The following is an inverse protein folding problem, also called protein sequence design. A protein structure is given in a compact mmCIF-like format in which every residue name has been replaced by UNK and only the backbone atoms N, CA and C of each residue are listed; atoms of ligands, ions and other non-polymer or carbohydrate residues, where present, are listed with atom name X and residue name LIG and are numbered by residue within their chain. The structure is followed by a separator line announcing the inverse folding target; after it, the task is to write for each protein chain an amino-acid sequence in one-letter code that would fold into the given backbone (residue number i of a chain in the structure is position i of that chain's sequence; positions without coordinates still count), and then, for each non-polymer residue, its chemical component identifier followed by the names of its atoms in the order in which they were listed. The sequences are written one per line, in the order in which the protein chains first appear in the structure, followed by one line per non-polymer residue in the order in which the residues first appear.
data_IF_983115054938
#
_entry.id   IF_983115054938
#
_cell.length_a   1.000
_cell.length_b   1.000
_cell.length_c   1.000
_cell.angle_alpha   90.00
_cell.angle_beta   90.00
_cell.angle_gamma   90.00
#
_symmetry.space_group_name_H-M   'P 1'
#
loop_
_entity.id
_entity.type
_entity.pdbx_description
1 polymer ?
#
# COMPACT_ATOMS: atom_id res chain seq x y z
N UNK A 1 -14.85 69.76 57.15
CA UNK A 1 -14.49 68.66 57.88
C UNK A 1 -14.23 67.82 56.54
N UNK A 2 -12.93 67.08 56.33
CA UNK A 2 -12.45 65.66 55.85
C UNK A 2 -12.97 65.74 53.96
N UNK A 3 -12.13 65.46 53.38
CA UNK A 3 -10.54 65.13 53.14
C UNK A 3 -10.49 64.75 51.33
N UNK A 4 -9.09 64.37 51.78
CA UNK A 4 -8.79 63.95 50.51
C UNK A 4 -8.76 62.42 50.26
N UNK A 5 -8.28 61.78 49.01
CA UNK A 5 -7.74 60.61 48.41
C UNK A 5 -8.31 60.15 47.09
N UNK A 6 -7.24 59.42 46.24
CA UNK A 6 -7.07 58.78 44.90
C UNK A 6 -7.01 57.32 45.18
N UNK A 7 -7.47 56.62 44.15
CA UNK A 7 -7.01 55.15 43.56
C UNK A 7 -7.48 54.92 42.54
N UNK A 8 -6.75 55.03 41.18
CA UNK A 8 -5.55 53.96 40.77
C UNK A 8 -6.50 53.25 39.33
N UNK A 9 -6.17 53.15 38.23
CA UNK A 9 -5.69 52.27 37.47
C UNK A 9 -7.08 50.75 37.09
N UNK A 10 -6.98 50.85 35.52
CA UNK A 10 -7.82 49.61 34.94
C UNK A 10 -7.23 49.66 33.33
N UNK A 11 -6.09 49.69 32.89
CA UNK A 11 -5.54 49.21 31.78
C UNK A 11 -6.60 48.19 31.46
N UNK A 12 -7.26 48.25 30.08
CA UNK A 12 -7.90 47.06 29.09
C UNK A 12 -6.68 46.44 28.55
N UNK A 13 -6.02 45.43 29.21
CA UNK A 13 -5.25 44.57 28.42
C UNK A 13 -6.09 44.17 26.95
N UNK A 14 -5.60 44.45 25.85
CA UNK A 14 -6.50 43.87 25.01
C UNK A 14 -5.61 42.78 23.96
N UNK A 15 -5.63 41.39 24.92
CA UNK A 15 -4.99 40.59 24.29
C UNK A 15 -5.70 40.09 23.02
N UNK A 16 -5.05 39.78 22.05
CA UNK A 16 -5.33 39.59 20.86
C UNK A 16 -5.81 37.79 20.18
N UNK A 17 -6.96 37.09 20.67
CA UNK A 17 -6.95 35.73 20.71
C UNK A 17 -5.50 34.93 20.11
N UNK A 18 -4.68 34.06 21.02
CA UNK A 18 -4.21 33.15 20.08
C UNK A 18 -4.49 32.81 19.33
N UNK A 19 -4.36 32.93 17.56
CA UNK A 19 -4.37 31.99 16.58
C UNK A 19 -4.09 30.55 16.83
N UNK A 20 -5.56 29.81 17.41
CA UNK A 20 -5.36 28.60 17.57
C UNK A 20 -4.99 27.88 16.46
N UNK A 21 -3.62 27.24 16.72
CA UNK A 21 -2.87 26.65 15.36
C UNK A 21 -3.69 25.14 15.07
N UNK A 22 -4.68 25.07 14.10
CA UNK A 22 -5.50 23.69 14.06
C UNK A 22 -4.41 22.65 13.34
N UNK A 23 -4.23 22.13 14.47
CA UNK A 23 -3.54 21.05 13.73
C UNK A 23 -4.36 20.19 11.87
N UNK A 24 -3.72 20.37 11.16
CA UNK A 24 -3.48 19.76 9.90
C UNK A 24 -3.54 18.35 10.06
N UNK A 25 -4.72 17.88 9.74
CA UNK A 25 -4.80 16.43 9.88
C UNK A 25 -4.74 15.94 8.04
N UNK A 26 -4.60 14.40 7.80
CA UNK A 26 -4.71 13.81 6.53
C UNK A 26 -5.61 14.28 5.58
N UNK A 27 -5.53 14.30 4.57
CA UNK A 27 -6.18 15.35 3.63
C UNK A 27 -6.64 16.97 3.65
N UNK A 28 -5.82 17.34 4.37
CA UNK A 28 -6.12 18.76 4.77
C UNK A 28 -4.57 19.57 4.92
N UNK A 29 -3.79 18.54 4.83
CA UNK A 29 -2.13 18.83 4.17
C UNK A 29 -1.55 19.75 3.01
N UNK A 30 -1.42 20.68 3.15
CA UNK A 30 -1.03 21.41 1.37
C UNK A 30 0.15 21.20 1.50
N UNK A 31 0.73 20.73 0.41
CA UNK A 31 2.01 20.48 -0.04
C UNK A 31 3.01 21.71 -0.09
N UNK A 32 4.37 22.16 -0.04
CA UNK A 32 5.05 23.89 0.14
C UNK A 32 5.55 23.53 -1.20
N UNK A 33 5.69 24.48 -1.67
CA UNK A 33 6.11 24.94 -3.15
C UNK A 33 7.01 23.85 -3.90
N UNK A 34 8.30 23.49 -2.75
CA UNK A 34 9.66 22.67 -2.70
C UNK A 34 9.52 21.46 -2.81
N UNK A 35 7.89 20.98 -1.68
CA UNK A 35 7.94 19.46 -1.87
C UNK A 35 7.07 19.20 -2.76
N UNK A 36 6.53 20.30 -3.31
CA UNK A 36 5.49 19.60 -4.62
C UNK A 36 6.23 19.36 -6.03
N UNK A 37 7.25 20.87 -5.74
CA UNK A 37 8.66 20.48 -7.07
C UNK A 37 9.27 19.38 -7.23
N UNK A 38 9.65 18.73 -5.93
CA UNK A 38 10.74 17.50 -5.75
C UNK A 38 10.06 15.79 -5.95
N UNK A 39 8.55 16.24 -5.85
CA UNK A 39 7.62 15.37 -6.25
C UNK A 39 7.29 15.58 -7.27
N UNK A 40 6.25 16.62 -7.63
CA UNK A 40 6.38 16.51 -8.91
C UNK A 40 7.68 15.95 -10.40
N UNK A 41 9.54 16.41 -9.44
CA UNK A 41 10.17 16.03 -10.59
C UNK A 41 10.53 14.42 -10.46
N UNK A 42 9.83 13.61 -9.57
CA UNK A 42 10.35 12.42 -8.65
C UNK A 42 9.45 11.65 -9.95
N UNK A 43 8.22 11.88 -9.96
CA UNK A 43 7.57 11.43 -10.58
C UNK A 43 7.29 11.35 -12.12
N UNK A 44 8.12 12.05 -12.71
CA UNK A 44 8.06 11.78 -14.30
C UNK A 44 9.36 10.34 -14.13
N UNK A 45 10.59 10.33 -13.37
CA UNK A 45 11.00 9.39 -13.66
C UNK A 45 10.35 7.83 -14.21
N UNK A 46 11.21 7.49 -15.15
CA UNK A 46 10.94 5.62 -15.69
C UNK A 46 11.47 5.00 -14.66
N UNK A 47 10.90 3.71 -14.43
CA UNK A 47 11.51 2.99 -13.15
C UNK A 47 13.00 2.28 -14.03
N UNK A 48 14.07 1.54 -13.28
CA UNK A 48 14.57 0.93 -13.68
C UNK A 48 14.33 -0.60 -13.84
N UNK A 49 14.97 -1.39 -14.43
CA UNK A 49 14.69 -2.94 -15.06
C UNK A 49 14.49 -3.75 -13.69
N UNK A 50 15.27 -3.50 -11.97
CA UNK A 50 15.38 -4.24 -10.98
C UNK A 50 13.57 -3.84 -10.26
N UNK A 51 12.60 -3.02 -10.67
CA UNK A 51 11.17 -3.02 -10.37
C UNK A 51 10.53 -3.85 -11.22
N UNK A 52 10.81 -4.30 -12.70
CA UNK A 52 10.15 -4.89 -13.94
C UNK A 52 10.23 -6.32 -13.62
N UNK A 53 9.27 -7.42 -13.38
CA UNK A 53 9.17 -8.71 -12.88
C UNK A 53 8.24 -8.97 -14.70
N UNK A 54 8.73 -9.83 -15.26
CA UNK A 54 7.59 -10.27 -16.24
C UNK A 54 7.01 -11.41 -16.30
N UNK A 55 5.59 -12.10 -16.52
CA UNK A 55 5.32 -13.55 -16.96
C UNK A 55 4.76 -13.88 -18.30
N UNK A 56 4.59 -15.05 -18.41
CA UNK A 56 3.98 -15.72 -19.89
C UNK A 56 2.49 -15.28 -19.26
N UNK A 57 1.95 -14.64 -20.16
CA UNK A 57 0.05 -14.91 -20.42
C UNK A 57 -0.47 -15.59 -21.51
N UNK A 58 -1.65 -16.25 -21.57
CA UNK A 58 -2.13 -16.31 -22.24
C UNK A 58 -1.76 -16.53 -23.62
N UNK A 59 -1.62 -17.42 -24.73
CA UNK A 59 -1.02 -16.84 -26.20
C UNK A 59 0.09 -16.69 -26.08
N UNK A 60 1.24 -16.94 -24.73
CA UNK A 60 2.94 -16.91 -24.91
C UNK A 60 3.20 -15.35 -25.12
N UNK A 61 2.30 -14.46 -24.94
CA UNK A 61 2.61 -12.95 -24.96
C UNK A 61 3.48 -12.56 -23.09
N UNK A 62 4.69 -11.93 -23.52
CA UNK A 62 5.42 -12.02 -22.12
C UNK A 62 4.65 -10.40 -21.69
N UNK A 63 4.26 -10.75 -20.28
CA UNK A 63 3.51 -9.56 -19.74
C UNK A 63 4.40 -9.07 -18.72
N UNK A 64 5.09 -7.48 -18.47
CA UNK A 64 5.47 -7.12 -17.69
C UNK A 64 4.80 -6.27 -16.54
N UNK A 65 5.03 -6.52 -15.14
CA UNK A 65 4.18 -5.79 -13.99
C UNK A 65 4.98 -5.61 -12.79
N UNK A 66 4.72 -4.64 -11.81
CA UNK A 66 5.67 -4.40 -10.94
C UNK A 66 4.84 -5.46 -9.48
N UNK A 67 5.43 -6.06 -8.65
CA UNK A 67 5.15 -6.67 -7.71
C UNK A 67 4.53 -5.00 -6.13
N UNK A 68 3.54 -5.91 -6.11
CA UNK A 68 2.75 -5.22 -4.68
C UNK A 68 3.51 -4.43 -3.55
N UNK A 69 4.45 -5.47 -3.48
CA UNK A 69 5.54 -4.73 -2.26
C UNK A 69 6.14 -3.35 -2.71
N UNK A 70 6.96 -3.51 -3.96
CA UNK A 70 7.57 -2.75 -4.29
C UNK A 70 7.12 -1.38 -4.53
N UNK A 71 5.51 -1.16 -5.02
CA UNK A 71 4.65 -0.42 -5.64
C UNK A 71 4.59 0.32 -3.57
N UNK A 72 4.18 -0.55 -2.52
CA UNK A 72 4.42 0.12 -1.45
C UNK A 72 5.27 0.78 -0.86
N UNK A 73 6.55 0.05 -1.27
CA UNK A 73 7.69 1.25 -0.96
C UNK A 73 8.03 1.97 -1.14
N UNK A 74 7.82 2.29 -3.25
CA UNK A 74 8.27 3.57 -3.91
C UNK A 74 6.45 4.75 -3.38
N UNK A 75 5.25 4.35 -3.11
CA UNK A 75 4.83 5.11 -2.51
C UNK A 75 5.32 6.07 -1.07
N UNK A 76 5.77 4.54 -0.44
CA UNK A 76 6.30 5.31 1.48
C UNK A 76 7.44 5.82 0.64
N UNK A 77 8.19 6.03 -0.11
CA UNK A 77 9.53 6.71 -0.02
C UNK A 77 8.93 8.23 -1.01
N UNK A 78 8.26 8.55 -1.82
CA UNK A 78 7.60 9.26 -2.58
C UNK A 78 6.92 10.60 -1.62
N UNK A 79 5.95 9.64 -0.97
CA UNK A 79 4.85 10.51 -0.30
C UNK A 79 5.52 10.55 1.47
N UNK A 80 6.72 9.73 1.74
CA UNK A 80 5.90 9.90 3.31
C UNK A 80 5.00 8.51 3.82
N UNK A 81 5.87 7.31 5.03
CA UNK A 81 4.67 6.65 5.33
C UNK A 81 3.00 7.00 5.66
N UNK A 82 3.07 8.40 6.10
CA UNK A 82 1.58 9.11 6.40
C UNK A 82 1.08 10.52 5.24
N UNK A 83 2.11 10.15 4.30
CA UNK A 83 1.63 11.20 3.01
C UNK A 83 0.73 10.64 2.00
N UNK A 84 0.33 9.41 1.96
CA UNK A 84 -1.06 8.52 1.19
C UNK A 84 -1.37 7.37 1.80
N UNK A 85 -2.72 7.22 1.53
CA UNK A 85 -3.46 6.53 2.13
C UNK A 85 -4.22 5.84 1.33
N UNK A 86 -4.76 4.46 1.42
CA UNK A 86 -5.80 4.09 0.05
C UNK A 86 -7.09 3.02 1.22
N UNK A 87 -8.00 2.96 0.67
CA UNK A 87 -9.12 2.40 1.11
C UNK A 87 -9.50 1.44 -0.08
N UNK A 88 -10.32 0.02 0.25
CA UNK A 88 -11.18 -0.83 -0.78
C UNK A 88 -12.80 -0.01 -0.27
N UNK A 89 -12.85 1.05 -1.73
CA UNK A 89 -14.53 1.57 -1.17
C UNK A 89 -15.45 0.19 -1.59
N UNK A 90 -15.17 -0.72 -3.26
CA UNK A 90 -16.22 -1.79 -3.13
C UNK A 90 -14.98 -2.67 -3.70
N UNK A 91 -15.45 -4.38 -3.18
CA UNK A 91 -15.44 -5.38 -3.79
C UNK A 91 -16.43 -6.17 -3.93
N UNK A 92 -16.53 -6.76 -5.01
CA UNK A 92 -17.77 -7.34 -5.65
C UNK A 92 -17.19 -8.35 -6.09
N UNK A 93 -18.04 -10.08 -6.09
CA UNK A 93 -17.32 -11.59 -6.91
C UNK A 93 -19.10 -11.35 -8.02
N UNK A 94 -17.67 -11.12 -8.91
CA UNK A 94 -18.67 -11.32 -10.27
C UNK A 94 -19.35 -12.83 -10.83
N UNK A 95 -18.09 -14.01 -10.48
CA UNK A 95 -19.02 -15.22 -10.29
C UNK A 95 -17.98 -15.93 -9.61
N UNK A 96 -18.08 -16.90 -9.12
CA UNK A 96 -18.09 -18.53 -8.77
C UNK A 96 -18.28 -19.50 -9.28
N UNK A 97 -17.82 -20.35 -10.71
CA UNK A 97 -18.42 -21.62 -11.06
C UNK A 97 -17.41 -22.58 -10.28
N UNK A 98 -18.48 -23.96 -10.76
CA UNK A 98 -17.79 -24.86 -10.34
C UNK A 98 -17.67 -25.80 -11.80
N UNK A 99 -16.62 -26.22 -12.36
CA UNK A 99 -16.52 -26.95 -13.74
C UNK A 99 -15.82 -27.92 -13.38
N UNK A 100 -16.46 -29.58 -13.59
CA UNK A 100 -15.10 -30.85 -13.30
C UNK A 100 -14.32 -30.64 -11.95
N UNK A 101 -15.16 -30.12 -10.77
CA UNK A 101 -14.74 -30.13 -9.11
C UNK A 101 -13.73 -29.27 -9.01
N UNK A 102 -13.61 -28.12 -10.10
CA UNK A 102 -12.62 -27.06 -10.20
C UNK A 102 -13.24 -26.01 -9.84
N UNK A 103 -12.92 -25.23 -8.83
CA UNK A 103 -13.32 -23.46 -9.02
C UNK A 103 -12.78 -22.48 -10.02
N UNK A 104 -13.70 -21.40 -10.16
CA UNK A 104 -13.24 -20.40 -11.26
C UNK A 104 -13.93 -19.47 -10.74
N UNK A 105 -13.04 -18.17 -10.41
CA UNK A 105 -13.47 -16.87 -9.31
C UNK A 105 -13.27 -15.56 -9.89
N UNK A 106 -14.00 -14.85 -10.21
CA UNK A 106 -13.53 -14.05 -10.33
C UNK A 106 -14.11 -12.70 -9.29
N UNK A 107 -13.39 -11.59 -9.18
CA UNK A 107 -13.59 -10.69 -7.76
C UNK A 107 -12.86 -9.15 -9.09
N UNK A 108 -13.71 -8.04 -8.66
CA UNK A 108 -13.56 -7.17 -9.06
C UNK A 108 -13.49 -5.85 -7.68
N UNK A 109 -12.35 -5.13 -7.27
CA UNK A 109 -11.98 -4.60 -6.35
C UNK A 109 -11.98 -2.60 -6.61
N UNK A 110 -12.72 -2.05 -6.03
CA UNK A 110 -12.40 -0.41 -6.82
C UNK A 110 -11.42 0.02 -5.49
N UNK A 111 -10.53 0.48 -5.60
CA UNK A 111 -9.62 1.14 -4.85
C UNK A 111 -9.40 2.65 -4.98
N UNK A 112 -9.27 3.44 -3.97
CA UNK A 112 -9.11 4.67 -3.90
C UNK A 112 -7.67 4.94 -3.10
N UNK A 113 -6.96 5.78 -3.72
CA UNK A 113 -5.68 6.54 -3.10
C UNK A 113 -5.44 7.46 -2.59
N UNK A 114 -5.50 7.88 -1.40
CA UNK A 114 -5.49 9.85 -1.32
C UNK A 114 -4.15 9.74 -0.95
N UNK A 115 -3.86 11.47 -1.24
CA UNK A 115 -2.68 11.91 -0.65
C UNK A 115 -3.22 13.07 0.60
N UNK A 116 -2.17 13.56 1.74
CA UNK A 116 -2.16 13.93 2.69
C UNK A 116 -2.94 15.52 2.12
N UNK A 117 -3.00 15.98 1.08
CA UNK A 117 -3.41 17.57 0.82
C UNK A 117 -4.53 16.95 0.06
N UNK A 118 -5.54 15.66 0.27
CA UNK A 118 -6.96 15.46 -0.22
C UNK A 118 -7.05 14.99 -1.54
N UNK A 119 -5.84 15.40 -2.83
CA UNK A 119 -5.81 14.56 -4.22
C UNK A 119 -6.28 13.25 -3.81
N UNK A 120 -6.64 12.12 -4.83
CA UNK A 120 -7.35 10.79 -5.01
C UNK A 120 -6.99 10.34 -6.50
N UNK A 121 -6.81 9.42 -6.35
CA UNK A 121 -7.29 8.38 -7.80
C UNK A 121 -7.71 7.17 -7.18
N UNK A 122 -9.17 6.82 -8.04
CA UNK A 122 -9.50 5.68 -8.07
C UNK A 122 -9.92 4.61 -9.36
N UNK A 123 -9.43 3.18 -8.92
CA UNK A 123 -9.25 2.89 -10.10
C UNK A 123 -9.47 1.29 -9.72
N UNK A 124 -10.21 0.52 -10.68
CA UNK A 124 -10.38 -0.66 -10.39
C UNK A 124 -9.67 -1.91 -10.54
N UNK A 125 -9.30 -2.70 -9.55
CA UNK A 125 -8.51 -4.10 -9.90
C UNK A 125 -9.27 -5.24 -10.14
N UNK A 126 -8.63 -6.47 -10.69
CA UNK A 126 -9.31 -7.54 -10.74
C UNK A 126 -8.44 -8.84 -10.67
N UNK A 127 -8.67 -9.70 -10.15
CA UNK A 127 -8.19 -10.80 -9.56
C UNK A 127 -9.08 -11.67 -10.00
N UNK A 128 -8.32 -12.92 -10.40
CA UNK A 128 -8.95 -14.10 -10.94
C UNK A 128 -8.04 -15.37 -10.32
N UNK A 129 -8.65 -16.53 -9.86
CA UNK A 129 -8.60 -17.85 -9.61
C UNK A 129 -9.25 -18.67 -10.50
N UNK A 130 -8.45 -19.48 -10.72
CA UNK A 130 -8.90 -20.65 -12.41
C UNK A 130 -7.79 -22.29 -11.69
N UNK A 131 -9.05 -23.61 -11.27
CA UNK A 131 -8.26 -24.40 -11.22
C UNK A 131 -7.98 -25.13 -10.14
N UNK A 132 -8.06 -24.36 -8.95
CA UNK A 132 -8.25 -24.82 -7.60
C UNK A 132 -9.62 -25.87 -7.18
N UNK A 133 -9.33 -26.70 -6.41
CA UNK A 133 -10.39 -27.82 -5.84
C UNK A 133 -11.24 -27.08 -4.80
N UNK A 134 -10.59 -26.15 -3.79
CA UNK A 134 -10.94 -25.28 -2.93
C UNK A 134 -11.49 -24.23 -3.46
N UNK A 135 -13.27 -24.23 -2.75
CA UNK A 135 -13.79 -22.96 -3.24
C UNK A 135 -13.14 -21.64 -2.27
N UNK A 136 -12.76 -22.17 -1.39
CA UNK A 136 -12.07 -20.97 -0.14
C UNK A 136 -10.46 -20.36 -0.81
N UNK A 137 -9.78 -21.42 -1.25
CA UNK A 137 -8.57 -20.96 -1.42
C UNK A 137 -8.65 -19.88 -2.94
N UNK A 138 -9.51 -20.38 -3.89
CA UNK A 138 -9.98 -19.62 -4.89
C UNK A 138 -10.57 -18.18 -4.85
N UNK A 139 -11.82 -18.15 -3.84
CA UNK A 139 -11.94 -16.88 -3.50
C UNK A 139 -10.76 -16.14 -2.25
N UNK A 140 -9.84 -16.09 -1.55
CA UNK A 140 -8.78 -16.00 -1.31
C UNK A 140 -7.92 -15.47 -2.05
N UNK A 141 -7.56 -16.23 -2.90
CA UNK A 141 -6.54 -15.90 -3.79
C UNK A 141 -7.15 -14.70 -4.79
N UNK A 142 -8.42 -14.88 -5.18
CA UNK A 142 -8.92 -13.50 -6.28
C UNK A 142 -9.22 -12.23 -5.35
N UNK A 143 -9.76 -12.39 -4.24
CA UNK A 143 -10.40 -11.03 -3.51
C UNK A 143 -8.54 -10.60 -3.24
N UNK A 144 -7.82 -11.47 -3.06
CA UNK A 144 -6.56 -10.48 -2.43
C UNK A 144 -5.76 -9.95 -3.46
N UNK A 145 -5.87 -10.84 -4.54
CA UNK A 145 -5.26 -9.94 -6.04
C UNK A 145 -5.89 -8.85 -6.43
N UNK A 146 -7.41 -9.20 -6.33
CA UNK A 146 -8.00 -7.86 -7.26
C UNK A 146 -8.11 -6.57 -6.18
N UNK A 147 -7.67 -6.56 -4.85
CA UNK A 147 -7.65 -5.31 -3.77
C UNK A 147 -5.54 -4.87 -4.09
N UNK A 148 -5.04 -6.07 -4.46
CA UNK A 148 -3.29 -5.32 -4.84
C UNK A 148 -3.47 -5.20 -6.73
N UNK A 149 -3.99 -5.38 -7.24
CA UNK A 149 -4.48 -4.79 -8.97
C UNK A 149 -4.60 -3.46 -8.67
N UNK A 150 -5.91 -3.06 -7.53
CA UNK A 150 -6.70 -2.53 -7.90
C UNK A 150 -5.73 -1.04 -7.10
N UNK A 151 -5.17 -1.56 -6.41
CA UNK A 151 -3.93 -0.63 -5.18
C UNK A 151 -3.06 0.16 -6.36
N UNK A 152 -2.17 -1.14 -7.11
CA UNK A 152 -1.32 -0.50 -8.42
C UNK A 152 -2.14 0.21 -9.10
N UNK A 153 -2.89 0.24 -9.73
CA UNK A 153 -3.75 0.65 -10.79
C UNK A 153 -4.07 2.29 -10.39
N UNK A 154 -4.95 2.69 -9.33
CA UNK A 154 -4.85 3.69 -8.81
C UNK A 154 -3.41 4.38 -8.40
N UNK A 155 -2.36 3.79 -7.79
CA UNK A 155 -1.32 4.38 -7.59
C UNK A 155 -0.50 5.27 -8.83
N UNK A 156 -0.39 4.21 -9.95
CA UNK A 156 0.26 4.78 -11.28
C UNK A 156 -0.40 5.63 -11.80
N UNK A 157 -1.34 6.27 -11.66
CA UNK A 157 -2.35 7.61 -12.11
C UNK A 157 -1.42 8.97 -11.68
N UNK A 158 -0.74 8.87 -10.27
CA UNK A 158 0.09 9.74 -9.94
C UNK A 158 1.46 9.74 -10.60
N UNK A 159 2.05 9.35 -11.64
CA UNK A 159 3.08 9.00 -12.64
C UNK A 159 4.23 8.03 -12.84
N UNK A 160 5.28 8.21 -13.90
CA UNK A 160 5.91 6.92 -13.97
C UNK A 160 6.69 6.59 -12.97
N UNK A 161 6.96 7.31 -12.24
CA UNK A 161 7.36 6.40 -10.82
C UNK A 161 6.84 5.61 -10.02
N UNK A 162 5.76 5.63 -10.36
CA UNK A 162 4.84 4.45 -9.43
C UNK A 162 3.88 3.78 -10.54
N UNK A 163 4.37 3.27 -11.71
CA UNK A 163 4.39 2.52 -12.56
C UNK A 163 3.41 2.80 -13.90
N UNK A 164 3.21 3.82 -14.21
CA UNK A 164 3.00 4.53 -15.24
C UNK A 164 3.32 4.17 -16.56
N UNK A 165 4.68 4.19 -16.16
CA UNK A 165 5.42 3.54 -17.56
C UNK A 165 5.40 2.25 -18.13
N UNK A 166 5.15 1.37 -17.13
CA UNK A 166 5.12 -0.27 -17.74
C UNK A 166 4.41 -0.33 -18.87
N UNK A 167 3.27 0.70 -19.12
CA UNK A 167 2.43 0.50 -20.20
C UNK A 167 3.03 0.86 -21.66
N UNK A 168 3.89 1.87 -21.53
CA UNK A 168 4.70 2.88 -22.37
C UNK A 168 5.42 1.35 -23.63
N UNK A 169 5.30 1.09 -24.59
CA UNK A 169 5.77 -0.22 -25.60
C UNK A 169 7.24 0.36 -25.80
N UNK A 170 7.33 2.05 -25.81
CA UNK A 170 8.93 2.65 -26.35
C UNK A 170 9.99 2.20 -24.71
N UNK A 171 9.51 2.27 -23.68
CA UNK A 171 9.86 1.66 -22.85
C UNK A 171 10.56 0.50 -22.42
N UNK A 172 9.26 -0.57 -22.52
CA UNK A 172 9.40 -2.10 -22.84
C UNK A 172 10.44 -2.55 -23.67
N UNK A 173 10.49 -1.74 -24.85
CA UNK A 173 11.21 -1.75 -25.46
C UNK A 173 13.00 -1.95 -25.45
N UNK A 174 12.93 -0.41 -24.99
CA UNK A 174 14.51 0.06 -24.12
C UNK A 174 14.67 -0.39 -23.39
N UNK A 175 13.92 -0.92 -21.91
CA UNK A 175 14.26 -2.00 -21.46
C UNK A 175 15.09 -3.60 -21.74
N UNK A 176 14.78 -3.82 -22.75
CA UNK A 176 14.89 -5.42 -23.47
C UNK A 176 16.50 -5.31 -24.36
N UNK A 177 16.37 -3.73 -24.36
CA UNK A 177 17.97 -3.45 -24.87
C UNK A 177 19.15 -3.51 -23.81
N UNK A 178 18.67 -3.24 -23.14
CA UNK A 178 19.88 -3.07 -21.57
C UNK A 178 20.77 -4.63 -21.38
N UNK A 179 22.54 -4.33 -21.31
CA UNK A 179 23.01 -5.59 -21.38
C UNK A 179 22.68 -6.33 -19.96
N UNK A 180 22.76 -7.35 -20.10
CA UNK A 180 22.67 -8.17 -19.03
C UNK A 180 23.49 -7.96 -17.70
N UNK A 181 25.11 -7.30 -17.99
CA UNK A 181 25.55 -7.02 -16.76
C UNK A 181 24.94 -5.76 -16.30
N UNK A 182 24.52 -4.91 -16.43
CA UNK A 182 23.47 -3.48 -16.07
C UNK A 182 22.80 -4.22 -15.17
N UNK A 183 22.13 -5.24 -15.65
CA UNK A 183 20.51 -6.00 -14.90
C UNK A 183 21.02 -6.74 -13.83
N UNK A 184 22.49 -7.16 -13.67
CA UNK A 184 22.93 -7.76 -12.49
C UNK A 184 23.42 -6.92 -11.63
N UNK A 185 24.13 -5.91 -11.96
CA UNK A 185 24.30 -4.86 -10.97
C UNK A 185 23.66 -3.95 -10.36
N UNK A 186 22.54 -3.73 -10.82
CA UNK A 186 21.22 -3.08 -10.17
C UNK A 186 20.51 -4.17 -9.32
N UNK A 187 20.32 -4.61 -9.84
CA UNK A 187 19.81 -6.31 -8.60
C UNK A 187 20.88 -6.35 -7.07
N UNK A 188 22.03 -6.14 -7.46
CA UNK A 188 22.85 -6.25 -6.29
C UNK A 188 22.88 -5.34 -5.29
N UNK A 189 22.63 -3.98 -6.21
CA UNK A 189 22.45 -3.06 -5.33
C UNK A 189 21.44 -2.34 -4.51
N UNK A 190 19.93 -2.82 -4.81
CA UNK A 190 18.79 -3.20 -4.35
C UNK A 190 18.56 -3.75 -3.06
N UNK A 191 20.08 -4.76 -3.16
CA UNK A 191 20.12 -6.10 -2.28
C UNK A 191 20.89 -5.12 -0.77
N UNK A 192 21.23 -3.86 -0.89
CA UNK A 192 22.52 -3.64 0.23
C UNK A 192 21.86 -2.16 1.00
N UNK A 193 20.65 -1.71 1.10
CA UNK A 193 19.94 -1.20 1.51
C UNK A 193 18.66 -1.43 2.44
N UNK A 194 18.31 -2.55 2.60
CA UNK A 194 16.59 -2.90 2.93
C UNK A 194 16.95 -4.06 3.97
N UNK A 195 17.30 -4.35 4.76
CA UNK A 195 17.76 -5.78 5.15
C UNK A 195 18.38 -5.47 6.47
N UNK A 196 17.55 -4.97 7.67
CA UNK A 196 16.99 -5.15 9.39
C UNK A 196 15.97 -4.19 9.67
N UNK A 197 15.17 -4.03 9.16
CA UNK A 197 13.87 -3.21 9.93
C UNK A 197 12.49 -3.40 9.60
N UNK A 198 12.46 -4.43 8.73
CA UNK A 198 10.72 -4.96 8.49
C UNK A 198 11.17 -6.30 8.79
N UNK A 199 11.95 -7.03 10.01
CA UNK A 199 11.72 -8.56 10.21
C UNK A 199 10.51 -8.21 11.98
N UNK A 200 10.13 -7.31 12.67
CA UNK A 200 9.56 -6.94 13.07
C UNK A 200 8.00 -6.85 13.97
N UNK A 201 7.28 -6.53 12.10
CA UNK A 201 6.13 -6.05 11.78
C UNK A 201 5.04 -7.55 11.22
N UNK A 202 5.93 -8.38 10.27
CA UNK A 202 5.31 -9.80 9.87
C UNK A 202 4.71 -10.88 10.60
N UNK A 203 5.62 -10.95 11.70
CA UNK A 203 5.61 -12.18 12.63
C UNK A 203 4.21 -11.90 13.37
N UNK A 204 3.40 -11.60 12.62
CA UNK A 204 1.67 -11.75 13.72
C UNK A 204 0.52 -12.08 12.37
N UNK A 205 0.55 -13.40 12.02
CA UNK A 205 -0.53 -14.18 11.71
C UNK A 205 -0.16 -15.48 11.00
N UNK A 206 -0.01 -16.34 11.79
CA UNK A 206 -0.38 -18.05 11.70
C UNK A 206 0.88 -18.85 11.31
N UNK A 207 2.30 -19.16 11.42
CA UNK A 207 2.98 -20.19 11.03
C UNK A 207 2.10 -21.23 12.77
N UNK A 208 1.39 -22.06 12.58
CA UNK A 208 1.43 -23.47 13.35
C UNK A 208 1.19 -24.25 12.54
N UNK A 209 2.11 -25.00 11.51
CA UNK A 209 1.99 -25.83 11.06
C UNK A 209 2.74 -27.18 12.55
N UNK A 210 1.42 -27.39 13.27
CA UNK A 210 2.01 -28.76 14.07
C UNK A 210 1.91 -30.06 13.64
N UNK A 211 2.98 -30.39 13.79
CA UNK A 211 3.31 -31.73 13.22
C UNK A 211 2.64 -32.81 14.28
N UNK A 212 1.98 -33.82 13.73
CA UNK A 212 1.00 -34.56 14.47
C UNK A 212 1.66 -35.58 15.22
N UNK A 213 2.43 -35.53 16.37
CA UNK A 213 2.19 -36.71 17.53
C UNK A 213 2.51 -36.63 19.31
N UNK A 214 2.22 -35.27 19.59
CA UNK A 214 2.12 -34.75 20.61
C UNK A 214 1.12 -34.15 21.26
N UNK A 215 -0.07 -34.52 21.40
CA UNK A 215 -0.95 -33.87 21.83
C UNK A 215 -1.94 -35.22 22.36
N UNK A 216 -1.71 -35.98 22.84
CA UNK A 216 -2.15 -37.19 23.88
C UNK A 216 -1.73 -37.37 25.46
N UNK A 217 -1.08 -36.60 26.45
CA UNK A 217 -1.18 -36.02 27.14
C UNK A 217 -1.10 -35.00 28.05
N UNK A 218 -2.35 -34.47 28.38
CA UNK A 218 -2.60 -33.07 28.96
C UNK A 218 -3.92 -32.53 29.12
N UNK A 219 -4.68 -33.32 28.62
CA UNK A 219 -6.34 -32.97 29.22
C UNK A 219 -7.34 -33.64 29.93
N UNK A 220 -6.49 -34.47 31.39
CA UNK A 220 -7.30 -34.35 32.31
C UNK A 220 -6.33 -34.30 33.72
N UNK A 221 -6.34 -33.24 34.18
CA UNK A 221 -6.18 -32.55 35.46
C UNK A 221 -6.45 -31.48 35.19
N UNK A 222 -7.24 -30.88 36.03
CA UNK A 222 -6.98 -29.62 37.17
C UNK A 222 -8.54 -28.72 37.21
N UNK A 223 -9.99 -29.44 36.97
CA UNK A 223 -10.82 -28.94 38.07
C UNK A 223 -11.34 -29.71 39.28
N UNK A 224 -10.27 -28.14 40.06
CA UNK A 224 -10.66 -28.22 41.54
C UNK A 224 -11.90 -27.38 42.50
N UNK A 225 -12.85 -27.90 42.58
CA UNK A 225 -14.21 -27.23 43.36
C UNK A 225 -13.39 -26.29 44.15
N UNK A 226 -14.39 -25.10 44.35
CA UNK A 226 -14.57 -24.00 45.49
C UNK A 226 -16.31 -24.04 45.73
N UNK A 227 -16.76 -24.90 47.08
CA UNK A 227 -18.27 -25.20 47.45
C UNK A 227 -19.01 -25.30 47.16
#
# INVERSE_FOLDING_TARGET
MSGMEDTTLGGRDSHPPASGSSVLCFGQCQYTAEEYQTIQSALRQRLGPEYISSRMAGGGQKVCYIEGHRVISLANEMFGYNGWAHSVTQQNVDFVDLNNGKFYVGVCAFVRVQLKDGSYHEDVGYGVSEGLKSKALSLEKARKEAVTDGLKRALRSFGNALGNCILDKDYLRSLNKLPRQVRQKWMNAAGCSGENVIESVCHGLSVWRMTGEEVRTQLFRGSGVFT
#
